data_IF_688839768366
#
_entry.id   IF_688839768366
#
_cell.length_a   1.000
_cell.length_b   1.000
_cell.length_c   1.000
_cell.angle_alpha   90.00
_cell.angle_beta   90.00
_cell.angle_gamma   90.00
#
_symmetry.space_group_name_H-M   'P 1'
#
loop_
_entity.id
_entity.type
_entity.pdbx_description
1 polymer ?
#
# COMPACT_ATOMS: atom_id res chain seq x y z
N UNK A 1 -32.65 50.10 -90.41
CA UNK A 1 -32.33 48.83 -89.44
C UNK A 1 -31.74 49.25 -88.85
N UNK A 2 -32.32 49.53 -87.86
CA UNK A 2 -32.49 48.53 -86.49
C UNK A 2 -31.27 47.87 -85.60
N UNK A 3 -31.53 47.82 -84.48
CA UNK A 3 -32.78 48.07 -83.48
C UNK A 3 -31.85 48.15 -82.02
N UNK A 4 -32.79 48.79 -80.82
CA UNK A 4 -32.35 49.31 -79.43
C UNK A 4 -33.24 49.07 -78.39
N UNK A 5 -32.55 48.36 -77.33
CA UNK A 5 -33.24 47.68 -75.93
C UNK A 5 -33.36 48.57 -74.83
N UNK A 6 -34.39 48.51 -74.08
CA UNK A 6 -34.62 48.68 -72.80
C UNK A 6 -34.75 47.84 -71.46
N UNK A 7 -35.01 48.16 -70.39
CA UNK A 7 -34.99 47.02 -68.96
C UNK A 7 -35.48 47.50 -68.20
N UNK A 8 -35.96 46.28 -67.04
CA UNK A 8 -36.63 46.73 -65.96
C UNK A 8 -36.51 47.11 -64.98
N UNK A 9 -37.37 47.33 -63.82
CA UNK A 9 -37.05 47.91 -62.36
C UNK A 9 -38.15 46.91 -61.59
N UNK A 10 -38.38 46.49 -60.54
CA UNK A 10 -38.97 46.10 -59.23
C UNK A 10 -39.03 47.08 -58.39
N UNK A 11 -40.21 47.09 -57.22
CA UNK A 11 -40.46 47.61 -56.39
C UNK A 11 -40.45 46.51 -55.07
N UNK A 12 -39.57 47.15 -54.20
CA UNK A 12 -39.76 46.19 -52.31
C UNK A 12 -41.09 47.04 -51.71
N UNK A 13 -41.70 46.54 -51.04
CA UNK A 13 -42.51 46.84 -49.69
C UNK A 13 -41.67 45.99 -48.37
N UNK A 14 -41.93 46.92 -47.56
CA UNK A 14 -41.24 46.49 -45.96
C UNK A 14 -42.23 46.95 -45.52
N UNK A 15 -42.76 45.16 -44.61
CA UNK A 15 -43.27 44.96 -43.41
C UNK A 15 -42.53 44.50 -42.10
N UNK A 16 -42.92 45.67 -40.97
CA UNK A 16 -42.03 45.61 -39.83
C UNK A 16 -43.13 44.68 -39.01
N UNK A 17 -43.07 43.39 -38.42
CA UNK A 17 -43.93 42.63 -37.53
C UNK A 17 -42.59 42.24 -36.17
N UNK A 18 -43.31 43.00 -35.12
CA UNK A 18 -42.78 42.91 -33.70
C UNK A 18 -43.13 41.87 -33.27
N UNK A 19 -41.76 40.65 -33.23
CA UNK A 19 -42.29 39.23 -31.99
C UNK A 19 -41.76 39.55 -30.56
N UNK A 20 -42.93 39.82 -29.99
CA UNK A 20 -42.95 39.43 -28.49
C UNK A 20 -42.23 38.24 -28.05
N UNK A 21 -41.33 37.90 -28.07
CA UNK A 21 -41.07 36.29 -27.65
C UNK A 21 -40.73 36.67 -25.90
N UNK A 22 -41.57 36.15 -25.58
CA UNK A 22 -41.28 35.92 -24.00
C UNK A 22 -40.47 34.43 -23.68
N UNK A 23 -38.92 35.23 -23.35
CA UNK A 23 -38.24 33.66 -22.96
C UNK A 23 -38.55 33.21 -21.73
N UNK A 24 -39.15 31.55 -21.87
CA UNK A 24 -39.23 30.91 -20.49
C UNK A 24 -37.45 30.45 -19.53
N UNK A 25 -37.28 31.65 -19.21
CA UNK A 25 -35.89 30.90 -18.69
C UNK A 25 -36.42 29.79 -18.09
N UNK A 26 -35.48 28.09 -18.23
CA UNK A 26 -35.44 27.16 -18.05
C UNK A 26 -34.94 27.22 -16.66
N UNK A 27 -36.05 27.14 -15.66
CA UNK A 27 -35.53 26.43 -13.86
C UNK A 27 -34.04 25.50 -14.36
N UNK A 28 -33.23 26.17 -13.80
CA UNK A 28 -31.95 24.89 -13.65
C UNK A 28 -32.00 24.29 -12.22
N UNK A 29 -32.42 22.82 -12.72
CA UNK A 29 -32.17 21.67 -11.52
C UNK A 29 -30.89 21.60 -11.41
N UNK A 30 -30.52 22.01 -9.66
CA UNK A 30 -28.97 21.54 -9.60
C UNK A 30 -28.80 20.26 -8.29
N UNK A 31 -29.03 19.96 -8.23
CA UNK A 31 -28.64 18.91 -7.27
C UNK A 31 -27.28 19.32 -6.21
N UNK A 32 -27.43 19.72 -5.14
CA UNK A 32 -26.79 20.05 -4.16
C UNK A 32 -26.27 19.10 -3.36
N UNK A 33 -24.80 19.15 -2.81
CA UNK A 33 -24.50 18.07 -1.38
C UNK A 33 -23.98 18.79 -0.57
N UNK A 34 -24.75 18.52 0.22
CA UNK A 34 -24.28 19.02 1.65
C UNK A 34 -23.46 18.37 2.58
N UNK A 35 -22.13 18.58 3.54
CA UNK A 35 -21.40 18.51 4.05
C UNK A 35 -21.16 18.64 5.21
N UNK A 36 -21.46 17.63 6.55
CA UNK A 36 -21.00 18.34 7.94
C UNK A 36 -20.35 16.96 8.51
N UNK A 37 -19.10 17.89 9.00
CA UNK A 37 -18.73 16.91 10.47
C UNK A 37 -19.20 16.62 11.72
N UNK A 38 -19.53 15.74 12.25
CA UNK A 38 -19.61 16.13 13.91
C UNK A 38 -18.48 15.39 14.58
N UNK A 39 -17.61 15.28 14.37
CA UNK A 39 -16.51 14.56 15.21
C UNK A 39 -16.70 15.46 16.77
N UNK A 40 -16.25 16.68 16.55
CA UNK A 40 -16.28 17.27 17.79
C UNK A 40 -17.38 17.20 18.59
N UNK A 41 -18.70 16.88 18.45
CA UNK A 41 -19.70 16.45 19.29
C UNK A 41 -19.54 15.45 19.63
N UNK A 42 -19.52 14.31 18.88
CA UNK A 42 -19.35 12.92 19.14
C UNK A 42 -18.35 12.50 20.42
N UNK A 43 -17.37 13.25 20.03
CA UNK A 43 -15.99 13.43 21.58
C UNK A 43 -16.41 13.66 22.65
N UNK A 44 -17.64 14.98 22.90
CA UNK A 44 -18.08 15.51 23.87
C UNK A 44 -18.84 14.52 24.07
N UNK A 45 -19.54 13.58 23.52
CA UNK A 45 -20.88 12.78 24.01
C UNK A 45 -21.97 13.91 24.09
N UNK A 46 -22.26 14.78 22.79
CA UNK A 46 -23.47 15.26 22.85
C UNK A 46 -24.25 14.56 21.03
N UNK A 47 -22.99 13.90 20.38
CA UNK A 47 -23.98 13.43 19.35
C UNK A 47 -23.53 11.86 19.26
N UNK A 48 -24.67 10.91 18.99
CA UNK A 48 -23.97 9.57 19.11
C UNK A 48 -24.37 9.09 17.52
N UNK A 49 -23.78 8.67 16.63
CA UNK A 49 -23.75 7.92 15.01
C UNK A 49 -24.61 6.74 15.36
N UNK A 50 -26.05 6.95 14.88
CA UNK A 50 -26.65 6.13 14.58
C UNK A 50 -27.79 5.89 15.18
N UNK A 51 -28.30 6.60 16.49
CA UNK A 51 -28.93 7.47 17.36
C UNK A 51 -29.55 8.55 16.84
N UNK A 52 -28.87 9.55 16.97
CA UNK A 52 -29.10 11.23 16.04
C UNK A 52 -29.02 11.57 15.19
N UNK A 53 -29.47 12.57 14.68
CA UNK A 53 -30.24 12.81 13.12
C UNK A 53 -29.27 14.25 12.89
N UNK A 54 -28.99 14.26 11.37
CA UNK A 54 -28.48 15.34 11.35
C UNK A 54 -29.53 16.21 9.80
N UNK A 55 -29.92 17.49 9.97
CA UNK A 55 -30.24 17.86 8.71
C UNK A 55 -29.98 18.79 7.91
N UNK A 56 -29.82 19.60 6.98
CA UNK A 56 -29.65 20.40 6.57
C UNK A 56 -30.99 21.29 6.49
N UNK A 57 -31.07 22.57 6.32
CA UNK A 57 -32.07 23.37 6.23
C UNK A 57 -31.81 24.63 6.06
N UNK A 58 -32.19 25.48 5.19
CA UNK A 58 -32.21 26.39 3.77
C UNK A 58 -33.28 27.13 2.87
N UNK A 59 -32.85 28.31 2.71
CA UNK A 59 -33.81 29.17 1.54
C UNK A 59 -34.29 28.38 0.55
N UNK A 60 -33.55 27.58 0.08
CA UNK A 60 -33.81 26.52 -1.04
C UNK A 60 -34.91 25.52 -0.59
N UNK A 61 -35.40 25.37 0.70
CA UNK A 61 -36.73 24.80 0.62
C UNK A 61 -37.58 25.29 1.54
N UNK A 62 -36.96 26.87 2.37
CA UNK A 62 -38.06 26.88 2.95
C UNK A 62 -38.12 27.00 4.36
N UNK A 63 -36.68 26.37 5.07
CA UNK A 63 -36.55 26.12 5.99
C UNK A 63 -37.36 25.65 6.94
N UNK A 64 -38.14 24.89 6.35
CA UNK A 64 -38.70 23.63 7.13
C UNK A 64 -37.82 22.11 7.49
N UNK A 65 -38.36 21.66 8.34
CA UNK A 65 -37.70 19.69 8.07
C UNK A 65 -37.88 19.21 7.25
N UNK A 66 -36.70 17.91 7.32
CA UNK A 66 -37.15 16.44 6.45
C UNK A 66 -36.52 15.69 5.21
N UNK A 67 -34.98 16.98 5.51
CA UNK A 67 -33.81 16.80 4.77
C UNK A 67 -32.83 16.11 5.45
N UNK A 68 -32.91 15.22 5.76
CA UNK A 68 -31.76 13.97 6.86
C UNK A 68 -30.55 14.16 5.73
N UNK A 69 -29.45 14.30 6.81
CA UNK A 69 -27.99 13.91 5.82
C UNK A 69 -27.68 12.56 6.94
N UNK A 70 -27.10 11.85 5.60
CA UNK A 70 -26.69 10.13 6.30
C UNK A 70 -25.34 9.79 6.41
N UNK A 71 -24.59 9.38 7.25
CA UNK A 71 -23.19 9.26 7.14
C UNK A 71 -22.44 8.43 6.42
N UNK A 72 -20.95 9.17 5.72
CA UNK A 72 -20.52 9.11 4.81
C UNK A 72 -20.05 7.79 4.92
N UNK A 73 -20.23 6.93 3.76
CA UNK A 73 -19.30 5.24 3.87
C UNK A 73 -17.89 5.01 4.19
N UNK A 74 -17.08 6.52 3.97
CA UNK A 74 -15.44 6.42 4.33
C UNK A 74 -15.43 7.28 5.54
N UNK A 75 -16.50 8.16 6.32
CA UNK A 75 -16.29 8.62 7.75
C UNK A 75 -17.42 8.46 8.43
N UNK A 76 -17.61 7.55 9.32
CA UNK A 76 -19.18 7.60 10.03
C UNK A 76 -19.31 9.01 11.00
N UNK A 77 -18.59 9.69 10.70
CA UNK A 77 -18.96 10.97 12.08
C UNK A 77 -19.14 12.73 10.49
N UNK A 78 -18.57 12.22 9.10
CA UNK A 78 -18.96 13.17 8.12
C UNK A 78 -20.31 12.90 7.61
N UNK A 79 -21.64 13.60 8.06
CA UNK A 79 -23.13 13.22 7.13
C UNK A 79 -23.36 14.19 6.26
N UNK A 80 -23.72 13.37 4.99
CA UNK A 80 -23.46 13.65 4.08
C UNK A 80 -25.10 14.05 2.78
N UNK A 81 -25.75 14.39 2.24
CA UNK A 81 -26.75 14.26 1.51
C UNK A 81 -27.17 15.17 0.12
N UNK A 82 -27.72 15.10 -0.84
CA UNK A 82 -28.21 15.91 -2.33
C UNK A 82 -29.67 16.45 -1.89
N UNK A 83 -29.76 17.68 -1.69
CA UNK A 83 -30.75 18.13 -2.32
C UNK A 83 -31.19 18.68 -3.62
N UNK A 84 -31.81 18.52 -4.11
CA UNK A 84 -31.96 19.16 -5.87
C UNK A 84 -32.89 20.49 -5.33
N UNK A 85 -32.04 21.52 -5.77
CA UNK A 85 -32.49 22.88 -5.54
C UNK A 85 -33.03 23.55 -7.31
N UNK A 86 -34.00 24.20 -6.98
CA UNK A 86 -34.95 24.89 -8.19
C UNK A 86 -34.70 25.96 -8.64
N UNK A 87 -33.96 26.64 -7.62
CA UNK A 87 -33.64 28.30 -7.79
C UNK A 87 -33.11 28.68 -9.17
N UNK A 88 -32.69 30.19 -9.56
CA UNK A 88 -32.48 30.66 -10.49
C UNK A 88 -30.69 30.14 -10.29
N UNK A 89 -29.68 30.03 -11.29
CA UNK A 89 -28.49 29.94 -11.27
C UNK A 89 -27.85 31.48 -10.48
N UNK A 90 -26.86 31.36 -10.17
CA UNK A 90 -26.05 32.31 -9.44
C UNK A 90 -26.99 32.97 -7.93
N UNK A 91 -28.01 32.71 -7.36
CA UNK A 91 -29.03 32.69 -6.50
C UNK A 91 -27.57 32.39 -5.43
N UNK A 92 -27.42 33.38 -4.13
CA UNK A 92 -27.54 33.27 -3.05
C UNK A 92 -28.15 32.08 -2.14
N UNK A 93 -27.78 31.32 -1.62
CA UNK A 93 -28.20 30.32 -0.64
C UNK A 93 -27.77 30.35 0.20
N UNK A 94 -29.21 30.78 1.68
CA UNK A 94 -28.74 30.44 3.20
C UNK A 94 -28.87 28.88 3.50
N UNK A 95 -28.33 28.72 4.77
CA UNK A 95 -27.82 27.24 5.05
C UNK A 95 -27.04 27.10 6.62
N UNK A 96 -28.88 25.92 7.12
CA UNK A 96 -27.83 25.69 8.58
C UNK A 96 -28.09 24.38 8.68
N UNK A 97 -26.73 23.50 9.47
CA UNK A 97 -26.99 21.91 10.66
C UNK A 97 -27.85 21.99 11.22
N UNK A 98 -28.47 21.15 11.71
CA UNK A 98 -29.72 21.09 12.85
C UNK A 98 -29.64 19.44 13.19
N UNK A 99 -29.28 19.53 14.31
CA UNK A 99 -29.16 18.25 14.99
C UNK A 99 -30.38 18.03 15.65
N UNK A 100 -31.66 16.94 15.14
CA UNK A 100 -32.66 16.26 15.80
C UNK A 100 -32.49 14.82 16.30
N UNK A 101 -32.61 14.68 17.28
CA UNK A 101 -32.01 13.85 18.62
C UNK A 101 -31.00 14.29 19.44
N UNK A 102 -30.10 13.72 19.98
CA UNK A 102 -29.28 14.10 20.92
C UNK A 102 -30.43 14.29 21.98
N UNK A 103 -29.53 14.33 23.46
CA UNK A 103 -29.74 14.82 24.76
C UNK A 103 -30.62 15.91 24.98
N UNK A 104 -30.36 16.87 23.74
CA UNK A 104 -31.48 17.95 23.74
C UNK A 104 -30.40 18.75 23.56
N UNK A 105 -29.22 18.99 23.47
CA UNK A 105 -28.10 19.94 23.82
C UNK A 105 -27.63 20.75 22.87
N UNK A 106 -27.80 20.20 20.98
CA UNK A 106 -27.36 20.83 19.83
C UNK A 106 -28.33 21.63 19.37
N UNK A 107 -29.25 20.85 19.06
CA UNK A 107 -30.28 21.76 18.25
C UNK A 107 -29.69 22.92 16.80
N UNK A 108 -30.17 23.76 16.76
CA UNK A 108 -29.21 25.09 15.48
C UNK A 108 -27.94 24.88 15.57
N UNK A 109 -27.41 24.86 14.65
CA UNK A 109 -25.89 25.23 14.17
C UNK A 109 -25.62 26.65 14.74
N UNK A 110 -24.67 26.94 15.33
CA UNK A 110 -24.09 28.38 15.61
C UNK A 110 -22.73 28.53 14.66
N UNK A 111 -22.58 28.71 13.97
CA UNK A 111 -21.13 28.90 13.49
C UNK A 111 -20.39 29.85 13.21
N UNK A 112 -19.50 29.64 14.46
CA UNK A 112 -17.90 30.97 14.68
C UNK A 112 -17.88 31.60 13.32
N UNK A 113 -17.73 31.31 12.56
CA UNK A 113 -17.47 31.67 10.80
C UNK A 113 -18.13 33.00 10.01
N UNK A 114 -19.63 32.67 10.72
CA UNK A 114 -20.70 33.54 10.32
C UNK A 114 -21.06 34.50 11.44
N UNK A 115 -20.32 34.56 12.83
CA UNK A 115 -20.85 35.21 14.30
C UNK A 115 -22.10 34.37 14.37
N UNK A 116 -22.75 33.62 14.36
CA UNK A 116 -23.64 32.57 14.35
C UNK A 116 -25.10 32.71 14.09
N UNK A 117 -24.59 33.10 12.34
CA UNK A 117 -25.45 33.66 11.37
C UNK A 117 -25.77 32.13 10.14
N UNK A 118 -26.55 32.13 9.15
CA UNK A 118 -26.79 31.28 8.48
C UNK A 118 -25.21 31.23 7.73
N UNK A 119 -25.01 30.07 7.16
CA UNK A 119 -23.99 29.83 6.20
C UNK A 119 -25.01 30.22 4.90
N UNK A 120 -23.71 30.36 3.79
CA UNK A 120 -24.24 30.93 2.13
C UNK A 120 -23.25 30.16 1.47
N UNK A 121 -23.85 29.50 0.29
CA UNK A 121 -23.41 29.43 -0.84
C UNK A 121 -23.89 30.29 -2.05
N UNK A 122 -23.33 29.93 -3.07
CA UNK A 122 -23.59 30.37 -4.34
C UNK A 122 -24.27 29.16 -5.47
N UNK A 123 -25.29 29.14 -5.77
CA UNK A 123 -26.08 28.26 -6.76
C UNK A 123 -25.17 28.45 -8.19
N UNK A 124 -24.54 27.12 -8.69
CA UNK A 124 -23.73 27.23 -9.93
C UNK A 124 -24.89 27.48 -11.19
N UNK A 125 -23.58 28.12 -11.99
CA UNK A 125 -24.01 28.83 -13.30
C UNK A 125 -24.14 27.68 -14.51
N UNK A 126 -23.35 26.59 -13.85
CA UNK A 126 -22.53 25.56 -15.18
C UNK A 126 -22.74 24.41 -14.63
N UNK A 127 -23.99 23.66 -14.69
CA UNK A 127 -23.93 21.92 -14.35
C UNK A 127 -25.11 21.73 -13.60
N UNK A 128 -25.43 20.48 -13.20
CA UNK A 128 -26.65 19.88 -12.65
C UNK A 128 -26.25 19.39 -11.39
N UNK A 129 -25.03 19.70 -11.12
CA UNK A 129 -24.43 18.64 -9.61
C UNK A 129 -23.44 19.97 -8.84
N UNK A 130 -23.84 20.30 -7.65
CA UNK A 130 -22.77 21.20 -7.01
C UNK A 130 -22.56 20.38 -5.61
N UNK A 131 -21.42 19.98 -5.00
CA UNK A 131 -20.99 19.75 -3.83
C UNK A 131 -20.39 20.73 -3.17
N UNK A 132 -20.79 21.08 -1.80
CA UNK A 132 -20.16 21.95 -0.52
C UNK A 132 -19.31 21.24 -0.16
N UNK A 133 -18.15 22.30 0.33
CA UNK A 133 -17.15 21.74 1.37
C UNK A 133 -17.63 21.18 2.44
N UNK A 134 -17.11 20.17 3.15
CA UNK A 134 -17.58 19.68 4.30
C UNK A 134 -17.41 20.93 5.31
N UNK A 135 -17.65 21.07 6.27
CA UNK A 135 -17.73 22.57 7.60
C UNK A 135 -18.00 21.35 8.71
N UNK A 136 -17.32 22.11 9.84
CA UNK A 136 -17.71 21.42 11.31
C UNK A 136 -18.67 21.91 11.86
N UNK A 137 -19.33 21.24 12.83
CA UNK A 137 -20.97 21.72 13.13
C UNK A 137 -20.72 22.88 14.06
N UNK A 138 -21.09 24.06 13.88
CA UNK A 138 -20.84 25.17 14.62
C UNK A 138 -19.06 25.49 14.51
N UNK A 139 -18.40 25.41 13.47
CA UNK A 139 -16.86 25.44 13.69
C UNK A 139 -16.61 25.16 14.58
N UNK A 140 -16.81 24.32 15.29
CA UNK A 140 -16.20 24.19 16.43
C UNK A 140 -15.13 22.80 16.37
N UNK A 141 -13.73 23.24 16.82
CA UNK A 141 -12.51 22.37 16.29
C UNK A 141 -12.75 21.16 17.46
N UNK A 142 -12.43 19.81 16.89
CA UNK A 142 -12.23 18.96 17.33
C UNK A 142 -11.56 18.70 18.53
N UNK A 143 -11.80 18.76 19.98
CA UNK A 143 -11.12 18.89 21.20
C UNK A 143 -10.07 17.52 21.20
N UNK A 144 -8.92 17.88 21.71
CA UNK A 144 -7.89 16.65 22.15
C UNK A 144 -8.27 15.91 23.32
N UNK A 145 -8.18 14.66 22.86
CA UNK A 145 -8.33 13.34 23.68
C UNK A 145 -7.00 13.01 24.41
N UNK A 146 -6.73 12.24 25.08
CA UNK A 146 -5.52 12.13 25.23
C UNK A 146 -5.97 9.89 25.04
N UNK A 147 -5.23 9.44 24.36
CA UNK A 147 -5.36 8.00 24.14
C UNK A 147 -4.13 7.14 23.98
N UNK A 148 -4.53 6.17 24.82
CA UNK A 148 -3.26 5.35 25.26
C UNK A 148 -2.86 4.44 24.05
N UNK A 149 -2.18 4.84 23.23
CA UNK A 149 -1.77 4.03 21.84
C UNK A 149 -0.56 2.72 22.03
N UNK A 150 -0.73 1.52 21.96
CA UNK A 150 -0.16 0.29 22.36
C UNK A 150 1.31 0.48 20.77
N UNK A 151 1.67 0.30 20.66
CA UNK A 151 3.07 0.20 19.42
C UNK A 151 3.76 -1.01 20.10
N UNK A 152 3.77 -1.95 18.48
CA UNK A 152 4.03 -2.90 18.40
C UNK A 152 5.45 -3.96 17.66
N UNK A 153 6.48 -3.95 18.16
CA UNK A 153 7.45 -4.13 16.78
C UNK A 153 8.08 -5.88 16.94
N UNK A 154 8.01 -6.67 15.88
CA UNK A 154 8.33 -7.97 15.95
C UNK A 154 9.80 -7.60 15.68
N UNK A 155 11.36 -8.42 16.82
CA UNK A 155 12.61 -8.08 16.32
C UNK A 155 13.27 -9.11 15.88
N UNK A 156 12.66 -10.39 15.38
CA UNK A 156 12.90 -12.09 14.96
C UNK A 156 14.07 -11.89 14.20
N UNK A 157 13.71 -10.83 13.51
CA UNK A 157 14.91 -10.98 11.94
C UNK A 157 15.98 -10.51 12.26
N UNK A 158 16.20 -9.47 13.34
CA UNK A 158 17.01 -8.79 13.89
C UNK A 158 18.08 -9.60 14.90
N UNK A 159 17.13 -10.45 15.43
CA UNK A 159 18.05 -11.42 16.55
C UNK A 159 18.18 -12.64 15.72
N UNK A 160 18.00 -13.01 14.46
CA UNK A 160 18.25 -14.23 14.06
C UNK A 160 20.03 -13.59 12.94
N UNK A 161 19.95 -12.44 12.84
CA UNK A 161 21.13 -11.71 12.23
C UNK A 161 22.41 -11.35 13.21
N UNK A 162 21.94 -11.31 14.36
CA UNK A 162 22.71 -11.03 15.89
C UNK A 162 23.07 -9.28 15.66
N UNK A 163 21.64 -8.58 15.12
CA UNK A 163 21.96 -7.31 14.85
C UNK A 163 20.97 -6.63 16.11
N UNK A 164 20.11 -7.56 17.31
CA UNK A 164 19.53 -6.95 18.25
C UNK A 164 19.80 -8.33 19.17
N UNK A 165 20.23 -7.98 20.45
CA UNK A 165 20.41 -8.96 21.55
C UNK A 165 19.13 -8.57 23.06
N UNK A 166 18.34 -9.85 22.51
CA UNK A 166 17.14 -8.81 23.95
C UNK A 166 17.36 -9.01 25.37
N UNK A 167 17.12 -7.92 25.62
CA UNK A 167 17.60 -7.88 27.12
C UNK A 167 19.22 -6.95 27.07
N UNK A 168 19.35 -6.42 26.17
CA UNK A 168 20.92 -6.06 26.13
C UNK A 168 20.41 -4.38 25.44
N UNK A 169 20.24 -4.80 24.32
CA UNK A 169 19.53 -4.07 23.16
C UNK A 169 18.28 -3.35 23.58
N UNK A 170 18.12 -2.14 23.72
CA UNK A 170 16.89 -0.91 23.75
C UNK A 170 16.17 -0.61 21.94
N UNK A 171 14.91 -0.74 22.02
CA UNK A 171 13.86 0.25 21.09
C UNK A 171 12.81 0.76 21.56
N UNK A 172 12.88 2.04 21.01
CA UNK A 172 11.93 3.09 21.34
C UNK A 172 11.07 3.09 19.96
N UNK A 173 9.87 3.61 20.41
CA UNK A 173 9.24 3.94 19.22
C UNK A 173 9.32 5.84 19.35
N UNK A 174 9.02 6.64 18.46
CA UNK A 174 9.62 8.28 18.06
C UNK A 174 8.50 8.59 17.03
N UNK A 175 7.56 9.50 17.44
CA UNK A 175 6.81 9.86 16.54
C UNK A 175 6.15 11.59 16.89
N UNK A 176 5.75 11.90 15.77
CA UNK A 176 5.16 13.58 15.98
C UNK A 176 4.66 13.22 17.42
N UNK A 177 3.96 12.53 17.63
CA UNK A 177 2.81 12.72 19.43
C UNK A 177 3.84 13.18 20.47
N UNK A 178 4.95 13.19 20.43
CA UNK A 178 5.99 13.37 21.01
C UNK A 178 7.58 14.41 20.45
N UNK A 179 7.08 14.86 19.71
CA UNK A 179 8.10 15.49 18.52
C UNK A 179 9.15 14.74 18.15
N UNK A 180 9.42 13.50 17.95
CA UNK A 180 11.10 12.50 17.74
C UNK A 180 11.46 12.85 18.12
N UNK A 181 11.71 12.84 19.74
CA UNK A 181 12.68 12.65 21.19
C UNK A 181 12.62 10.98 21.89
N UNK A 182 13.52 11.35 22.42
CA UNK A 182 13.62 9.59 22.67
C UNK A 182 12.74 9.39 24.18
N UNK A 183 12.76 8.74 24.58
CA UNK A 183 12.49 8.19 26.07
C UNK A 183 10.81 7.41 26.35
N UNK A 184 11.12 6.96 25.08
CA UNK A 184 9.64 5.44 25.19
C UNK A 184 10.03 4.08 24.73
N UNK A 185 11.01 4.00 25.40
CA UNK A 185 11.18 2.64 25.23
C UNK A 185 10.60 1.09 25.54
N UNK A 186 10.09 -0.03 24.41
CA UNK A 186 9.39 -0.83 24.43
C UNK A 186 10.20 -2.14 25.15
N UNK A 187 9.30 -3.22 25.63
CA UNK A 187 9.68 -4.36 26.48
C UNK A 187 9.01 -5.51 25.93
N UNK A 188 9.96 -6.32 25.97
CA UNK A 188 9.38 -7.88 25.51
C UNK A 188 8.66 -8.77 26.57
N UNK A 189 7.97 -9.68 26.56
CA UNK A 189 7.68 -10.54 27.21
C UNK A 189 8.77 -11.93 27.17
N UNK A 190 9.51 -12.36 27.79
CA UNK A 190 10.43 -13.31 27.81
C UNK A 190 10.07 -14.60 28.05
N UNK A 191 8.83 -14.62 29.05
CA UNK A 191 8.09 -15.89 29.29
C UNK A 191 6.91 -15.95 28.40
N UNK A 192 6.45 -14.83 26.97
CA UNK A 192 6.12 -14.92 25.81
C UNK A 192 6.00 -16.06 24.69
N UNK A 193 4.82 -16.40 24.09
CA UNK A 193 5.60 -16.71 22.70
C UNK A 193 5.89 -16.69 22.16
N UNK A 194 6.03 -15.26 21.87
CA UNK A 194 7.09 -14.03 20.95
C UNK A 194 8.20 -13.60 21.87
N UNK A 195 9.46 -14.13 21.98
CA UNK A 195 10.55 -12.98 22.85
C UNK A 195 10.61 -12.43 22.50
N UNK A 196 10.70 -12.06 20.90
CA UNK A 196 11.03 -11.13 20.12
C UNK A 196 10.07 -9.85 19.94
N UNK A 197 9.02 -9.99 20.41
CA UNK A 197 8.18 -8.87 20.43
C UNK A 197 7.98 -7.66 21.23
N UNK A 198 8.68 -6.74 20.91
CA UNK A 198 8.47 -5.07 21.71
C UNK A 198 7.19 -5.01 22.14
N UNK A 199 6.73 -4.10 22.81
CA UNK A 199 5.63 -3.64 23.11
C UNK A 199 6.04 -2.14 24.00
N UNK A 200 4.98 -1.11 23.69
CA UNK A 200 4.90 -0.07 24.62
C UNK A 200 3.96 0.59 24.52
N UNK A 201 3.20 1.64 25.69
CA UNK A 201 2.16 1.89 25.64
C UNK A 201 2.22 3.71 25.85
N UNK A 202 2.00 4.51 24.61
CA UNK A 202 2.25 6.09 25.37
C UNK A 202 0.86 6.45 25.30
N UNK A 203 0.49 7.69 25.94
CA UNK A 203 -0.62 8.49 26.31
C UNK A 203 -0.34 9.96 25.37
N UNK A 204 -0.91 9.65 23.98
CA UNK A 204 -1.04 10.32 22.74
C UNK A 204 -2.16 11.32 22.77
N UNK A 205 -2.33 12.56 23.07
CA UNK A 205 -3.18 14.00 23.80
C UNK A 205 -3.08 14.72 21.92
N UNK A 206 -3.93 14.41 21.15
CA UNK A 206 -4.32 15.01 19.82
C UNK A 206 -5.92 14.64 19.65
N UNK A 207 -6.51 15.46 18.67
CA UNK A 207 -7.89 15.63 18.04
C UNK A 207 -7.84 13.64 17.50
N UNK A 208 -9.23 12.89 17.45
CA UNK A 208 -9.39 11.90 16.88
C UNK A 208 -9.14 11.96 15.61
N UNK A 209 -9.04 11.69 14.80
CA UNK A 209 -8.45 11.47 13.59
C UNK A 209 -7.52 12.07 12.82
N UNK A 210 -6.41 12.77 13.58
CA UNK A 210 -4.94 13.26 13.28
C UNK A 210 -4.47 11.94 12.65
N UNK A 211 -3.59 12.29 11.53
CA UNK A 211 -2.60 11.21 11.16
C UNK A 211 -1.02 11.30 12.06
N UNK A 212 -0.98 10.68 12.76
CA UNK A 212 0.54 10.55 13.71
C UNK A 212 1.38 9.86 12.46
N UNK A 213 2.64 10.03 12.75
CA UNK A 213 4.06 9.73 12.01
C UNK A 213 4.98 9.27 13.27
N UNK A 214 5.37 8.29 12.64
CA UNK A 214 6.33 7.18 13.92
C UNK A 214 7.29 6.64 12.74
N UNK A 215 8.44 6.20 13.94
CA UNK A 215 9.45 5.16 13.60
C UNK A 215 9.57 4.22 14.89
N UNK A 216 10.41 3.28 14.29
CA UNK A 216 10.87 2.28 15.85
C UNK A 216 12.80 3.10 15.18
N UNK A 217 13.35 3.18 16.81
CA UNK A 217 14.83 3.24 16.85
C UNK A 217 15.35 2.61 17.59
N UNK A 218 16.76 1.34 17.16
CA UNK A 218 17.58 1.39 18.09
C UNK A 218 18.28 1.64 18.63
N UNK A 219 17.77 1.77 20.19
CA UNK A 219 18.89 3.31 21.10
C UNK A 219 20.27 2.26 21.93
N UNK A 220 21.97 2.19 21.82
CA UNK A 220 22.54 1.26 22.00
C UNK A 220 22.52 0.11 21.47
N UNK A 221 23.46 -1.10 22.48
CA UNK A 221 24.06 -2.08 21.08
C UNK A 221 25.25 -2.26 20.82
N UNK A 222 25.96 -3.60 20.55
CA UNK A 222 26.52 -3.83 19.32
C UNK A 222 26.59 -3.36 18.08
N UNK A 223 25.81 -2.88 17.92
CA UNK A 223 25.40 -2.64 16.15
C UNK A 223 24.77 -1.23 16.11
N UNK A 224 25.35 -0.41 15.26
CA UNK A 224 24.72 0.66 14.48
C UNK A 224 22.90 0.47 13.77
N UNK A 225 21.96 -0.25 14.11
CA UNK A 225 20.94 -0.50 13.60
C UNK A 225 19.81 0.86 13.59
N UNK A 226 19.92 1.75 15.09
CA UNK A 226 19.63 2.81 14.57
C UNK A 226 18.13 3.13 13.84
N UNK A 227 17.87 4.02 12.87
CA UNK A 227 16.40 4.04 12.76
C UNK A 227 15.82 3.40 11.72
N UNK A 228 14.61 2.48 12.15
CA UNK A 228 14.20 1.26 10.91
C UNK A 228 13.79 2.11 9.89
N UNK A 229 13.81 1.03 8.54
CA UNK A 229 14.06 1.15 6.98
C UNK A 229 13.09 0.84 6.24
N UNK A 230 11.83 0.68 6.71
CA UNK A 230 10.40 0.22 6.31
C UNK A 230 10.30 -0.22 4.96
N UNK A 231 10.19 -1.18 4.05
CA UNK A 231 10.28 -1.35 2.97
C UNK A 231 8.48 -0.96 2.76
N UNK A 232 7.32 -0.63 3.43
CA UNK A 232 6.45 -0.29 2.80
C UNK A 232 5.86 1.20 2.28
N UNK A 233 6.59 1.83 3.35
CA UNK A 233 7.03 3.49 3.07
C UNK A 233 7.91 3.98 2.17
N UNK A 234 8.85 2.87 1.74
CA UNK A 234 10.22 3.43 1.24
C UNK A 234 11.25 4.00 2.16
N UNK A 235 11.34 3.66 3.49
CA UNK A 235 12.43 4.11 3.96
C UNK A 235 11.88 5.13 4.94
N UNK A 236 10.54 5.90 4.34
CA UNK A 236 9.62 7.05 5.01
C UNK A 236 9.51 6.38 6.63
N UNK A 237 9.02 7.49 7.68
CA UNK A 237 7.50 7.09 8.39
C UNK A 237 6.51 6.22 8.48
N UNK A 238 6.39 5.65 9.24
CA UNK A 238 4.95 4.59 9.46
C UNK A 238 4.29 6.01 10.10
N UNK A 239 2.58 5.35 9.65
CA UNK A 239 1.65 6.05 10.12
C UNK A 239 0.19 5.47 10.83
N UNK A 240 -0.53 6.37 11.47
CA UNK A 240 -1.70 5.54 11.87
C UNK A 240 -2.54 7.43 11.85
N UNK A 241 -4.06 6.37 12.09
CA UNK A 241 -4.73 7.60 12.33
C UNK A 241 -4.82 7.32 14.29
N UNK A 242 -5.16 8.48 14.72
CA UNK A 242 -5.93 8.63 15.86
C UNK A 242 -7.10 8.10 16.14
N UNK A 243 -7.51 6.77 16.49
CA UNK A 243 -9.05 6.72 17.26
C UNK A 243 -9.52 7.16 18.27
N UNK A 244 -10.46 8.26 17.80
CA UNK A 244 -11.40 8.74 18.81
C UNK A 244 -11.89 8.13 20.19
N UNK A 245 -11.19 7.14 20.49
CA UNK A 245 -11.03 6.12 21.50
C UNK A 245 -10.28 6.89 23.45
N UNK A 246 -10.20 6.02 24.16
CA UNK A 246 -9.14 5.96 25.32
C UNK A 246 -7.89 5.38 25.06
N UNK A 247 -8.01 4.20 24.08
CA UNK A 247 -6.71 3.33 24.02
C UNK A 247 -7.49 2.76 22.29
N UNK A 248 -6.12 2.35 22.21
CA UNK A 248 -5.87 1.81 20.54
C UNK A 248 -4.34 1.23 20.48
N UNK A 249 -4.94 -0.23 20.45
CA UNK A 249 -3.45 -1.00 20.11
C UNK A 249 -3.01 -1.07 18.30
N UNK A 250 -2.18 -0.53 17.79
CA UNK A 250 -1.96 -1.03 16.18
C UNK A 250 -1.58 -2.28 15.90
N UNK A 251 -1.50 -2.49 14.99
CA UNK A 251 -0.71 -3.82 13.94
C UNK A 251 0.53 -3.58 14.54
N UNK A 252 0.98 -5.73 14.99
CA UNK A 252 2.17 -5.76 14.63
C UNK A 252 2.85 -5.20 13.58
N UNK A 253 3.86 -4.98 13.69
CA UNK A 253 5.11 -4.89 12.74
C UNK A 253 6.20 -4.90 12.54
N UNK A 254 6.85 -5.58 11.62
CA UNK A 254 8.08 -6.41 11.62
C UNK A 254 9.24 -5.07 11.22
N UNK A 255 10.63 -4.82 12.03
CA UNK A 255 11.57 -3.82 11.87
C UNK A 255 11.87 -4.02 10.23
N UNK A 256 11.46 -3.08 9.61
CA UNK A 256 12.28 -2.45 8.32
C UNK A 256 11.52 -3.57 7.62
N UNK A 257 10.06 -3.52 7.91
CA UNK A 257 9.17 -4.89 7.48
C UNK A 257 9.76 -5.75 6.97
N UNK A 258 10.65 -6.36 7.69
CA UNK A 258 11.67 -7.60 7.50
C UNK A 258 11.27 -8.71 8.12
N UNK A 259 10.09 -9.64 7.58
CA UNK A 259 9.64 -11.09 8.01
C UNK A 259 10.56 -12.27 7.70
N UNK A 260 10.13 -13.27 8.77
CA UNK A 260 11.16 -14.60 8.63
C UNK A 260 11.11 -14.87 7.30
N UNK A 261 9.80 -14.84 6.73
CA UNK A 261 9.70 -15.43 5.61
C UNK A 261 9.98 -14.78 4.37
N UNK A 262 11.44 -13.26 4.62
CA UNK A 262 11.99 -12.77 3.40
C UNK A 262 13.13 -12.76 3.56
N UNK A 263 13.45 -14.07 4.77
CA UNK A 263 15.36 -14.04 4.96
C UNK A 263 15.16 -15.70 5.23
N UNK A 264 16.77 -16.39 4.89
CA UNK A 264 17.08 -17.73 5.10
C UNK A 264 16.86 -18.35 7.00
N UNK A 265 16.35 -18.32 7.07
CA UNK A 265 15.97 -19.64 8.60
C UNK A 265 17.18 -20.11 8.94
N UNK A 266 17.93 -20.55 8.46
CA UNK A 266 19.25 -21.36 8.59
C UNK A 266 20.18 -21.29 7.54
N UNK A 267 21.72 -21.14 8.26
CA UNK A 267 22.67 -21.14 7.10
C UNK A 267 22.67 -22.35 5.81
N UNK A 268 22.67 -21.95 4.84
CA UNK A 268 22.26 -22.86 3.66
C UNK A 268 23.73 -22.59 2.32
N UNK A 269 23.75 -23.92 2.25
CA UNK A 269 24.59 -24.17 1.09
C UNK A 269 23.97 -23.99 -0.35
N UNK A 270 24.58 -22.82 -1.22
CA UNK A 270 23.86 -22.72 -2.44
C UNK A 270 24.60 -23.14 -3.25
N UNK A 271 24.48 -24.17 -4.38
CA UNK A 271 25.06 -24.81 -5.61
C UNK A 271 24.46 -23.62 -6.12
N UNK A 272 25.55 -22.64 -7.01
CA UNK A 272 25.19 -21.81 -8.61
C UNK A 272 25.84 -22.52 -9.88
N UNK A 273 25.08 -22.71 -10.68
CA UNK A 273 25.68 -23.54 -12.18
C UNK A 273 25.40 -22.28 -13.26
N UNK A 274 26.21 -22.60 -14.26
CA UNK A 274 26.21 -21.59 -15.66
C UNK A 274 27.04 -22.96 -16.67
N UNK A 275 26.09 -22.70 -17.83
CA UNK A 275 26.26 -23.29 -18.94
C UNK A 275 26.97 -22.67 -20.05
N UNK A 276 28.24 -22.88 -20.38
CA UNK A 276 29.17 -21.94 -21.19
C UNK A 276 29.14 -22.60 -22.54
N UNK A 277 28.33 -23.31 -22.79
CA UNK A 277 28.37 -23.31 -24.37
C UNK A 277 28.53 -22.24 -25.54
N UNK A 278 29.00 -21.90 -25.86
CA UNK A 278 29.52 -20.93 -26.86
C UNK A 278 29.23 -19.67 -26.01
N UNK A 279 29.60 -19.36 -24.88
CA UNK A 279 29.63 -18.06 -24.03
C UNK A 279 30.54 -17.01 -24.66
N UNK A 280 30.07 -15.72 -24.73
CA UNK A 280 31.09 -15.03 -25.13
C UNK A 280 30.76 -13.53 -24.32
N UNK A 281 31.77 -13.22 -24.15
CA UNK A 281 32.06 -11.49 -23.34
C UNK A 281 31.12 -10.53 -23.64
N UNK A 282 31.05 -9.82 -23.08
CA UNK A 282 30.45 -8.03 -23.79
C UNK A 282 32.16 -7.43 -24.18
N UNK A 283 33.51 -7.75 -24.16
CA UNK A 283 34.28 -7.60 -24.54
C UNK A 283 34.44 -8.14 -25.99
N UNK A 284 33.86 -8.96 -26.30
CA UNK A 284 33.62 -9.76 -27.76
C UNK A 284 35.03 -11.33 -26.98
N UNK A 285 35.47 -11.50 -26.46
CA UNK A 285 36.36 -12.47 -26.06
C UNK A 285 35.26 -13.90 -25.77
N UNK A 286 35.68 -14.59 -26.56
CA UNK A 286 34.80 -15.73 -26.82
C UNK A 286 35.62 -17.34 -26.03
N UNK A 287 34.64 -17.37 -24.89
CA UNK A 287 35.49 -18.63 -23.73
C UNK A 287 36.02 -19.81 -24.79
N UNK A 288 37.40 -19.89 -23.98
CA UNK A 288 38.06 -21.47 -24.33
C UNK A 288 38.14 -22.08 -22.79
N UNK A 289 37.93 -23.50 -23.05
CA UNK A 289 37.58 -24.13 -21.50
C UNK A 289 38.85 -24.58 -21.40
N UNK A 290 40.16 -24.90 -22.34
CA UNK A 290 41.14 -24.86 -22.23
C UNK A 290 42.15 -23.74 -21.56
N UNK A 291 41.85 -22.74 -21.62
CA UNK A 291 42.76 -21.42 -20.50
C UNK A 291 42.36 -20.46 -20.09
N UNK A 292 40.77 -20.08 -20.11
CA UNK A 292 40.09 -19.20 -19.37
C UNK A 292 39.60 -20.16 -18.29
N UNK A 293 39.05 -19.44 -17.24
CA UNK A 293 38.54 -19.48 -15.80
C UNK A 293 36.96 -19.15 -15.86
N UNK A 294 36.26 -19.70 -14.91
CA UNK A 294 34.56 -19.20 -14.83
C UNK A 294 34.58 -18.60 -13.38
N UNK A 295 34.11 -17.68 -12.83
CA UNK A 295 33.62 -16.88 -11.88
C UNK A 295 32.17 -16.87 -11.50
N UNK A 296 32.00 -16.63 -10.34
CA UNK A 296 30.67 -16.08 -9.67
C UNK A 296 31.04 -14.79 -8.86
N UNK A 297 30.16 -14.01 -9.73
CA UNK A 297 30.33 -12.46 -9.17
C UNK A 297 29.07 -11.95 -8.05
N UNK A 298 29.01 -10.99 -7.10
CA UNK A 298 27.61 -10.40 -6.80
C UNK A 298 26.99 -11.11 -5.68
N UNK A 299 27.26 -12.08 -5.45
CA UNK A 299 26.66 -12.73 -4.22
C UNK A 299 27.19 -12.88 -2.99
N UNK A 300 26.07 -12.47 -2.09
CA UNK A 300 26.71 -12.21 -0.13
C UNK A 300 28.38 -12.93 -0.06
N UNK A 301 29.01 -11.82 0.23
CA UNK A 301 30.95 -12.11 0.84
C UNK A 301 31.09 -12.01 2.27
N UNK A 302 29.88 -12.63 2.88
CA UNK A 302 30.58 -12.24 4.09
C UNK A 302 30.28 -11.38 5.15
N UNK A 303 29.51 -10.46 4.58
CA UNK A 303 29.30 -8.43 4.98
C UNK A 303 27.67 -7.97 4.95
N UNK A 304 27.16 -7.67 5.51
CA UNK A 304 25.63 -7.11 5.43
C UNK A 304 25.67 -6.09 4.75
N UNK A 305 25.14 -6.27 3.63
CA UNK A 305 24.76 -5.11 2.45
C UNK A 305 26.24 -5.43 1.34
N UNK A 306 27.01 -6.16 1.57
CA UNK A 306 28.23 -6.31 0.40
C UNK A 306 27.99 -7.70 -0.11
N UNK A 307 28.33 -7.63 -1.57
CA UNK A 307 28.59 -8.17 -2.46
C UNK A 307 29.97 -8.52 -2.96
N UNK A 308 30.35 -9.56 -3.84
CA UNK A 308 31.41 -9.66 -4.24
C UNK A 308 31.51 -8.85 -5.27
N UNK A 309 32.86 -7.83 -5.02
CA UNK A 309 33.08 -6.71 -5.87
C UNK A 309 33.24 -7.42 -7.66
N UNK A 310 32.39 -6.58 -8.49
CA UNK A 310 33.15 -6.81 -10.14
C UNK A 310 34.57 -6.55 -10.21
N UNK A 311 35.25 -7.81 -10.05
CA UNK A 311 36.60 -7.90 -10.74
C UNK A 311 37.59 -8.84 -9.94
N UNK A 312 38.61 -8.88 -9.63
CA UNK A 312 40.04 -10.01 -9.75
C UNK A 312 40.03 -9.95 -8.19
N UNK A 313 39.53 -8.85 -7.57
CA UNK A 313 40.37 -8.96 -5.63
C UNK A 313 38.55 -8.06 -5.31
N UNK A 314 38.13 -9.04 -4.21
CA UNK A 314 38.57 -9.63 -3.34
C UNK A 314 38.34 -11.04 -3.90
N UNK A 315 38.88 -12.40 -3.69
CA UNK A 315 39.27 -13.44 -4.38
C UNK A 315 37.52 -14.00 -5.40
N UNK A 316 37.11 -13.63 -6.34
CA UNK A 316 35.37 -14.00 -6.88
C UNK A 316 35.74 -15.64 -6.52
N UNK A 317 34.91 -16.22 -6.21
CA UNK A 317 34.97 -17.93 -6.17
C UNK A 317 34.92 -18.85 -7.67
N UNK A 318 35.78 -19.32 -7.76
CA UNK A 318 36.63 -19.77 -8.95
C UNK A 318 35.65 -21.09 -9.05
N UNK A 319 34.58 -21.92 -10.33
CA UNK A 319 33.76 -22.10 -10.79
C UNK A 319 34.49 -23.74 -11.15
N UNK A 320 34.36 -24.65 -10.92
CA UNK A 320 35.09 -25.97 -10.93
C UNK A 320 33.99 -26.61 -12.42
N UNK A 321 34.55 -26.97 -13.07
CA UNK A 321 33.92 -27.57 -14.38
C UNK A 321 33.87 -29.28 -14.49
N UNK A 322 32.33 -29.45 -14.45
CA UNK A 322 31.79 -30.77 -14.65
C UNK A 322 31.92 -31.50 -15.54
N UNK A 323 33.05 -32.26 -16.52
CA UNK A 323 33.03 -32.70 -17.46
C UNK A 323 32.23 -33.76 -17.60
N UNK A 324 32.10 -34.19 -18.90
CA UNK A 324 32.37 -33.75 -20.11
C UNK A 324 31.80 -32.71 -20.77
N UNK A 325 31.08 -31.82 -19.74
CA UNK A 325 29.61 -30.79 -19.83
C UNK A 325 30.70 -29.50 -20.32
N UNK A 326 30.77 -28.50 -20.49
CA UNK A 326 30.78 -26.76 -19.89
C UNK A 326 29.94 -26.48 -18.92
N UNK A 327 29.24 -26.89 -18.15
CA UNK A 327 28.62 -26.42 -16.72
C UNK A 327 29.65 -26.45 -16.07
N UNK A 328 30.10 -25.56 -15.45
CA UNK A 328 30.94 -24.79 -14.04
C UNK A 328 29.65 -24.65 -13.20
N UNK A 329 30.49 -25.05 -11.88
CA UNK A 329 29.85 -25.26 -10.53
C UNK A 329 30.67 -24.41 -9.47
N UNK A 330 29.49 -23.77 -8.52
CA UNK A 330 30.63 -23.74 -7.22
C UNK A 330 29.22 -23.81 -5.93
N UNK A 331 30.07 -23.66 -4.75
CA UNK A 331 28.96 -23.74 -3.76
C UNK A 331 29.57 -22.25 -2.41
N UNK A 332 28.48 -21.87 -2.40
CA UNK A 332 28.61 -20.76 -1.25
C UNK A 332 27.78 -21.03 -0.12
N UNK A 333 28.38 -20.90 0.63
CA UNK A 333 27.46 -20.79 2.17
C UNK A 333 26.77 -19.44 2.37
N UNK A 334 25.34 -18.90 2.06
CA UNK A 334 24.79 -17.76 2.52
C UNK A 334 23.96 -18.14 3.90
N UNK A 335 24.45 -17.64 5.31
CA UNK A 335 24.10 -17.21 6.58
C UNK A 335 22.72 -17.12 6.41
N UNK A 336 21.92 -17.31 7.61
CA UNK A 336 20.59 -17.07 8.37
C UNK A 336 20.63 -15.77 8.33
N UNK A 337 19.45 -15.04 8.36
CA UNK A 337 19.41 -13.99 7.96
C UNK A 337 19.12 -13.00 7.04
N UNK A 338 19.77 -13.80 5.87
CA UNK A 338 20.07 -13.29 4.76
C UNK A 338 19.63 -12.88 3.42
N UNK A 339 18.56 -12.29 2.82
CA UNK A 339 17.31 -12.02 2.25
C UNK A 339 17.28 -13.16 1.50
N UNK A 340 16.37 -14.05 0.92
CA UNK A 340 16.01 -15.16 0.05
C UNK A 340 16.11 -14.96 -1.16
N UNK A 341 16.64 -13.94 -1.98
CA UNK A 341 16.66 -13.18 -3.44
C UNK A 341 18.32 -13.33 -3.01
N UNK A 342 18.73 -13.81 -4.24
CA UNK A 342 20.39 -13.30 -4.15
C UNK A 342 20.37 -12.86 -5.97
N UNK A 343 21.61 -11.49 -5.89
CA UNK A 343 21.77 -10.92 -7.20
C UNK A 343 23.42 -11.34 -7.76
N UNK A 344 23.54 -11.76 -8.93
CA UNK A 344 25.03 -12.15 -8.80
C UNK A 344 25.19 -12.32 -10.36
N UNK A 345 26.22 -12.49 -10.84
CA UNK A 345 26.86 -12.82 -12.43
C UNK A 345 27.80 -13.93 -12.60
N UNK A 346 27.65 -14.55 -13.64
CA UNK A 346 29.17 -15.12 -13.49
C UNK A 346 30.28 -14.07 -14.46
N UNK A 347 31.20 -14.63 -14.57
CA UNK A 347 32.55 -14.17 -15.63
C UNK A 347 33.63 -15.11 -16.33
N UNK A 348 34.20 -14.42 -17.17
CA UNK A 348 34.83 -15.39 -17.66
C UNK A 348 36.21 -14.77 -17.17
N UNK A 349 37.28 -15.13 -16.37
CA UNK A 349 38.13 -14.77 -16.05
C UNK A 349 38.40 -14.01 -14.80
N UNK A 350 37.65 -13.54 -14.36
CA UNK A 350 36.80 -12.90 -12.96
C UNK A 350 36.21 -11.24 -13.38
N UNK A 351 36.47 -11.10 -14.80
CA UNK A 351 35.97 -9.86 -15.22
C UNK A 351 34.16 -9.53 -14.77
N UNK A 352 33.59 -8.64 -15.07
CA UNK A 352 32.30 -8.70 -15.13
C UNK A 352 32.09 -8.03 -16.54
N UNK A 353 32.13 -9.74 -17.17
CA UNK A 353 32.07 -9.45 -18.83
C UNK A 353 30.63 -10.69 -19.11
N UNK A 354 29.77 -10.55 -18.19
CA UNK A 354 28.27 -11.57 -18.60
C UNK A 354 27.45 -10.75 -19.25
N UNK A 355 27.40 -9.78 -18.99
CA UNK A 355 26.80 -8.60 -19.05
C UNK A 355 26.82 -6.82 -18.89
N UNK A 356 25.60 -6.41 -19.51
CA UNK A 356 25.52 -4.59 -19.26
C UNK A 356 25.88 -4.65 -17.50
N UNK A 357 25.73 -3.36 -17.68
CA UNK A 357 26.00 -2.04 -16.15
C UNK A 357 24.59 -2.67 -15.38
N UNK A 358 24.41 -3.35 -14.55
CA UNK A 358 22.81 -3.89 -13.53
C UNK A 358 22.31 -4.76 -14.38
N UNK A 359 23.16 -5.15 -15.32
CA UNK A 359 21.59 -6.76 -15.88
C UNK A 359 22.49 -7.52 -14.88
N UNK A 360 21.60 -7.92 -13.63
CA UNK A 360 21.96 -9.26 -13.10
C UNK A 360 21.10 -10.07 -13.19
N UNK A 361 22.11 -11.68 -12.87
CA UNK A 361 20.31 -12.82 -12.59
C UNK A 361 20.12 -12.07 -10.93
N UNK A 362 18.66 -12.09 -10.85
CA UNK A 362 17.69 -11.76 -9.60
C UNK A 362 17.59 -13.67 -9.00
N UNK A 363 17.53 -14.32 -8.00
CA UNK A 363 16.66 -15.56 -8.17
C UNK A 363 16.46 -16.13 -6.86
N UNK A 364 15.77 -16.66 -6.00
CA UNK A 364 15.55 -16.88 -4.98
C UNK A 364 15.93 -18.57 -4.49
N UNK A 365 15.98 -18.25 -3.36
CA UNK A 365 16.43 -19.88 -2.40
C UNK A 365 15.64 -19.97 -1.72
N UNK A 366 15.09 -21.00 -2.48
CA UNK A 366 13.50 -21.47 -2.05
C UNK A 366 13.82 -22.91 -1.05
N UNK A 367 14.68 -23.08 -0.12
CA UNK A 367 14.40 -23.98 0.63
C UNK A 367 16.36 -24.22 1.67
N UNK A 368 16.17 -23.97 2.96
CA UNK A 368 17.46 -23.69 3.61
C UNK A 368 18.20 -25.34 3.56
N UNK A 369 19.31 -25.13 4.53
CA UNK A 369 20.37 -26.40 4.88
C UNK A 369 21.16 -26.39 3.22
N UNK A 370 20.60 -27.22 2.24
CA UNK A 370 21.49 -27.20 0.73
C UNK A 370 20.37 -26.71 -0.20
N UNK A 371 20.85 -26.20 -1.15
CA UNK A 371 19.69 -25.80 -2.34
C UNK A 371 21.08 -25.38 -3.39
N UNK A 372 20.56 -26.51 -4.59
CA UNK A 372 20.89 -25.91 -5.91
C UNK A 372 19.84 -25.16 -7.06
N UNK A 373 20.60 -24.34 -7.28
CA UNK A 373 19.91 -23.07 -8.30
C UNK A 373 19.62 -23.88 -9.50
N UNK A 374 18.96 -23.72 -10.38
CA UNK A 374 18.45 -24.05 -11.80
C UNK A 374 19.58 -23.69 -12.49
N UNK A 375 20.41 -24.17 -13.46
CA UNK A 375 21.50 -24.11 -14.28
C UNK A 375 20.59 -22.99 -15.10
N UNK A 376 22.12 -21.85 -14.98
CA UNK A 376 21.78 -20.78 -16.10
C UNK A 376 22.88 -21.24 -17.44
N UNK A 377 22.67 -20.33 -18.31
CA UNK A 377 22.94 -20.11 -19.16
C UNK A 377 24.07 -18.78 -19.62
N UNK A 378 24.86 -18.53 -19.66
CA UNK A 378 25.97 -17.37 -20.00
C UNK A 378 25.26 -16.24 -20.74
N UNK A 379 25.36 -15.47 -20.57
CA UNK A 379 24.87 -14.18 -21.18
C UNK A 379 23.38 -14.13 -20.93
N UNK A 380 22.51 -15.05 -20.81
CA UNK A 380 20.92 -14.89 -20.59
C UNK A 380 20.66 -14.77 -18.72
N UNK A 381 20.37 -13.06 -18.84
CA UNK A 381 20.12 -12.80 -17.17
C UNK A 381 18.61 -13.24 -16.81
N UNK A 382 18.37 -14.02 -15.82
CA UNK A 382 17.27 -14.19 -15.48
C UNK A 382 16.96 -13.31 -14.21
N UNK A 383 15.11 -12.64 -14.22
CA UNK A 383 15.17 -12.19 -13.16
C UNK A 383 13.61 -12.96 -12.79
N UNK A 384 14.21 -13.68 -12.05
CA UNK A 384 12.95 -14.57 -11.37
C UNK A 384 12.16 -14.21 -10.70
N UNK A 385 10.67 -14.25 -10.66
CA UNK A 385 9.65 -14.45 -9.75
C UNK A 385 10.00 -14.76 -8.61
N UNK A 386 9.83 -13.56 -7.48
CA UNK A 386 9.92 -14.33 -6.24
C UNK A 386 8.85 -15.53 -5.98
N UNK A 387 7.64 -15.22 -6.26
CA UNK A 387 7.05 -16.30 -6.32
C UNK A 387 5.76 -16.17 -7.88
N UNK A 388 4.85 -16.83 -7.85
CA UNK A 388 4.35 -17.17 -8.94
C UNK A 388 3.47 -18.87 -10.08
N UNK A 389 3.50 -18.40 -10.89
CA UNK A 389 3.85 -19.48 -12.17
C UNK A 389 2.11 -20.62 -11.54
N UNK A 390 1.17 -19.97 -11.05
CA UNK A 390 -0.02 -20.97 -10.28
C UNK A 390 -0.76 -21.61 -11.67
N UNK A 391 -0.69 -22.78 -12.02
CA UNK A 391 -1.25 -23.78 -12.21
C UNK A 391 -2.12 -24.90 -12.02
N UNK A 392 -3.48 -25.38 -12.72
CA UNK A 392 -3.87 -26.35 -12.18
C UNK A 392 -4.12 -27.30 -13.00
N UNK A 393 -3.63 -28.21 -12.87
CA UNK A 393 -3.57 -29.59 -13.79
C UNK A 393 -5.07 -29.86 -14.25
N UNK A 394 -4.85 -30.97 -15.07
CA UNK A 394 -5.89 -32.41 -15.28
C UNK A 394 -6.51 -33.09 -14.07
N UNK A 395 -7.25 -33.10 -13.78
CA UNK A 395 -8.10 -34.13 -12.33
C UNK A 395 -8.04 -35.33 -13.14
N UNK A 396 -7.06 -36.01 -11.85
CA UNK A 396 -6.90 -37.41 -11.57
C UNK A 396 -6.82 -37.78 -10.68
N UNK A 397 -7.79 -39.00 -10.72
CA UNK A 397 -8.13 -40.14 -9.39
C UNK A 397 -8.72 -38.90 -7.93
N UNK A 398 -9.82 -38.17 -8.60
CA UNK A 398 -10.61 -37.17 -7.88
C UNK A 398 -9.85 -36.06 -6.71
N UNK A 399 -8.51 -35.87 -7.61
CA UNK A 399 -7.86 -34.51 -7.17
C UNK A 399 -7.41 -33.51 -8.66
N UNK A 400 -7.00 -32.40 -8.13
CA UNK A 400 -6.19 -31.76 -9.51
C UNK A 400 -5.16 -31.16 -8.77
N UNK A 401 -4.28 -31.41 -9.72
CA UNK A 401 -2.64 -31.14 -9.08
C UNK A 401 -2.43 -29.40 -8.96
N UNK A 402 -1.99 -28.71 -8.41
CA UNK A 402 -1.67 -27.67 -8.57
C UNK A 402 -0.46 -27.24 -7.78
N UNK A 403 -0.22 -26.40 -8.99
CA UNK A 403 1.69 -26.16 -8.75
C UNK A 403 1.99 -24.77 -8.66
N UNK A 404 2.89 -24.55 -8.66
CA UNK A 404 3.32 -22.69 -8.31
C UNK A 404 4.63 -23.01 -8.12
N UNK A 405 5.05 -21.66 -8.22
CA UNK A 405 6.84 -21.31 -7.97
C UNK A 405 6.87 -20.56 -6.52
N UNK A 406 7.17 -21.36 -5.60
CA UNK A 406 6.71 -21.51 -4.03
C UNK A 406 7.57 -20.97 -3.13
N UNK A 407 7.58 -20.26 -2.20
CA UNK A 407 8.76 -19.94 -1.51
C UNK A 407 8.24 -19.71 0.35
N UNK A 408 8.84 -19.54 1.30
CA UNK A 408 8.68 -19.86 2.71
C UNK A 408 7.88 -18.06 2.15
N UNK A 409 6.93 -17.69 3.18
CA UNK A 409 5.72 -17.13 3.34
C UNK A 409 4.69 -16.75 2.28
N UNK A 410 4.58 -17.90 1.26
CA UNK A 410 3.45 -17.80 0.07
C UNK A 410 2.69 -19.09 0.32
N UNK A 411 1.65 -18.59 0.58
CA UNK A 411 0.40 -19.79 0.78
C UNK A 411 -1.14 -19.49 -0.72
N UNK A 412 -1.53 -20.91 -0.41
CA UNK A 412 -2.33 -20.96 -1.09
C UNK A 412 -3.92 -20.42 -0.67
N UNK A 413 -4.57 -19.99 -1.82
CA UNK A 413 -5.82 -19.22 -1.32
C UNK A 413 -6.98 -19.98 -2.37
N UNK A 414 -7.62 -19.93 -1.19
CA UNK A 414 -9.07 -20.40 -2.64
C UNK A 414 -10.18 -19.72 -2.32
N UNK A 415 -11.33 -19.64 -3.18
CA UNK A 415 -12.83 -19.33 -3.27
C UNK A 415 -13.85 -19.61 -4.44
N UNK A 416 -14.93 -20.13 -3.95
CA UNK A 416 -15.97 -20.60 -5.40
C UNK A 416 -16.81 -19.90 -6.00
N UNK A 417 -16.26 -18.29 -6.15
CA UNK A 417 -16.44 -17.32 -7.09
C UNK A 417 -15.28 -16.38 -7.03
N UNK A 418 -15.22 -15.57 -8.19
CA UNK A 418 -14.54 -14.59 -8.82
C UNK A 418 -14.67 -13.11 -8.30
N UNK A 419 -16.50 -12.98 -8.39
CA UNK A 419 -16.73 -11.30 -7.60
C UNK A 419 -16.95 -11.59 -6.13
N UNK A 420 -17.42 -12.73 -5.61
CA UNK A 420 -18.22 -12.86 -4.55
C UNK A 420 -17.60 -13.17 -3.42
N UNK A 421 -17.76 -13.25 -2.50
CA UNK A 421 -17.27 -13.93 -1.18
C UNK A 421 -15.67 -13.72 -1.04
N UNK A 422 -15.12 -14.18 0.26
CA UNK A 422 -13.76 -13.95 1.14
C UNK A 422 -13.61 -15.29 0.61
N UNK A 423 -11.89 -14.59 0.37
CA UNK A 423 -10.58 -15.85 0.04
C UNK A 423 -10.71 -16.98 1.37
N UNK A 424 -10.58 -17.67 1.34
CA UNK A 424 -10.05 -18.88 2.38
C UNK A 424 -8.31 -19.03 2.18
N UNK A 425 -7.82 -18.61 3.24
CA UNK A 425 -6.82 -19.15 3.53
C UNK A 425 -6.23 -20.76 3.64
N UNK A 426 -5.04 -21.10 3.21
CA UNK A 426 -4.78 -22.66 3.09
C UNK A 426 -3.12 -22.09 3.68
N UNK A 427 -2.83 -21.58 5.45
CA UNK A 427 -1.50 -21.54 6.22
C UNK A 427 -0.68 -23.16 5.73
N UNK A 428 -1.39 -24.03 5.33
CA UNK A 428 -0.68 -25.24 5.52
C UNK A 428 0.16 -25.45 4.06
N UNK A 429 -0.47 -24.98 3.29
CA UNK A 429 0.68 -24.75 1.92
C UNK A 429 2.03 -23.67 1.99
N UNK A 430 2.38 -23.21 3.11
CA UNK A 430 2.98 -22.56 3.26
C UNK A 430 4.57 -22.98 2.94
N UNK A 431 5.42 -22.49 2.03
CA UNK A 431 6.78 -22.70 1.72
C UNK A 431 6.66 -23.79 0.69
N UNK A 432 5.51 -24.27 0.03
CA UNK A 432 4.92 -25.63 -1.01
C UNK A 432 5.05 -25.11 -2.13
N UNK A 433 5.35 -26.04 -2.73
CA UNK A 433 5.44 -25.33 -4.56
C UNK A 433 4.07 -26.30 -5.47
N UNK A 434 3.71 -27.04 -4.23
CA UNK A 434 2.64 -28.11 -5.17
C UNK A 434 1.47 -28.58 -4.23
N UNK A 435 0.74 -29.21 -4.35
CA UNK A 435 -0.83 -29.82 -3.79
C UNK A 435 -1.57 -30.15 -4.63
N UNK A 436 -2.36 -31.07 -3.76
CA UNK A 436 -2.99 -32.09 -4.66
C UNK A 436 -4.64 -32.08 -4.17
N UNK A 437 -5.50 -31.01 -4.78
CA UNK A 437 -6.92 -30.58 -4.16
C UNK A 437 -7.63 -31.39 -4.43
N UNK A 438 -8.81 -31.92 -3.42
CA UNK A 438 -9.71 -32.75 -3.59
C UNK A 438 -10.45 -32.13 -4.44
N UNK A 439 -11.47 -33.04 -5.52
CA UNK A 439 -12.74 -32.38 -6.18
C UNK A 439 -13.37 -32.35 -5.59
N UNK A 440 -14.41 -31.45 -5.04
CA UNK A 440 -15.95 -31.35 -4.27
C UNK A 440 -16.99 -31.06 -4.82
N UNK A 441 -16.84 -30.94 -6.24
CA UNK A 441 -18.15 -30.88 -7.08
C UNK A 441 -18.34 -29.35 -7.03
N UNK A 442 -17.89 -28.68 -7.52
CA UNK A 442 -18.19 -27.29 -7.49
C UNK A 442 -16.89 -26.32 -8.57
N UNK A 443 -16.99 -25.06 -9.00
CA UNK A 443 -15.73 -24.30 -9.53
C UNK A 443 -15.45 -23.79 -8.21
N UNK A 444 -13.68 -23.75 -8.19
CA UNK A 444 -12.86 -22.68 -7.22
C UNK A 444 -12.17 -22.31 -8.27
N UNK A 445 -11.59 -21.45 -7.19
CA UNK A 445 -10.36 -20.62 -7.84
C UNK A 445 -9.21 -20.28 -6.75
N UNK A 446 -8.03 -20.30 -7.39
CA UNK A 446 -6.86 -19.96 -6.85
C UNK A 446 -6.26 -19.22 -7.12
N UNK A 447 -5.95 -18.59 -5.89
CA UNK A 447 -4.79 -17.58 -6.19
C UNK A 447 -3.18 -17.37 -4.84
N UNK A 448 -2.39 -17.56 -5.55
CA UNK A 448 -1.04 -17.00 -4.62
C UNK A 448 -1.52 -16.01 -3.49
N UNK A 449 -1.01 -15.71 -1.89
CA UNK A 449 -0.41 -14.40 -1.59
C UNK A 449 0.91 -14.68 -0.47
N UNK A 450 1.48 -14.03 -0.59
CA UNK A 450 2.36 -13.82 0.76
C UNK A 450 1.66 -12.65 2.06
N UNK A 451 0.44 -13.10 2.61
CA UNK A 451 0.28 -12.21 3.92
C UNK A 451 1.14 -11.19 4.46
#
# INVERSE_FOLDING_TARGET
MNSSFITKAQRQGLWAGVLLGTALAAQAQVDVTFQVDMTAQVVQGKFSNGTDTVEARGSFQGWTGGFSLTNSPGDSNIYTGTYTVTDAAATVEEYKFVVDGGNGLLGWESPSSTGGNNRQFTLTTNGTTQTLPVVLFNDQPVPSSTNNVTFQVDMTVQVLKNNFVNGVDTIEARGSFQGWTGGFPLTNNASGANTNLYTGTYPVSDAGGTVEQYKFIVDGGNGNLGWENPASTSGNNRSFTLASATAQTLPVVYFNDLALSDVLAADTLVTFSVNMTNAVGTDAHAFDPGSDSVYLNGVYNGIPGSFWGWGLFPPVPAMTNNPPSLIYSTQVLIPAGSPLSVIYKYGINGADNEAGFAQNHLRYVRTTGTYVMPVDTFANQLAEPSFGNLNAGAVSAGHVPVTWLGRQGVQLQTRTSLTEGSWVAHPETDGLSSTNWPTAGGVLFFRLVKP
#
